data_IF_164255712205
#
_entry.id   IF_164255712205
#
_cell.length_a   1.000
_cell.length_b   1.000
_cell.length_c   1.000
_cell.angle_alpha   90.00
_cell.angle_beta   90.00
_cell.angle_gamma   90.00
#
_symmetry.space_group_name_H-M   'P 1'
#
loop_
_entity.id
_entity.type
_entity.pdbx_description
1 polymer ?
#
# COMPACT_ATOMS: atom_id res chain seq x y z
N UNK A 1 -14.88 -38.60 9.73
CA UNK A 1 -13.85 -37.95 9.71
C UNK A 1 -13.28 -37.11 8.90
N UNK A 2 -13.63 -35.52 9.41
CA UNK A 2 -13.37 -34.12 8.67
C UNK A 2 -12.04 -33.79 8.75
N UNK A 3 -11.30 -34.13 7.14
CA UNK A 3 -10.12 -33.65 7.54
C UNK A 3 -10.39 -32.17 6.90
N UNK A 4 -9.81 -31.44 8.25
CA UNK A 4 -9.72 -29.59 8.01
C UNK A 4 -8.22 -29.71 7.12
N UNK A 5 -9.03 -28.99 6.08
CA UNK A 5 -8.23 -28.03 5.19
C UNK A 5 -7.08 -27.45 6.14
N UNK A 6 -5.85 -27.38 6.74
CA UNK A 6 -5.12 -26.79 7.09
C UNK A 6 -5.00 -25.78 6.27
N UNK A 7 -5.62 -24.43 6.40
CA UNK A 7 -5.14 -23.22 5.25
C UNK A 7 -3.92 -23.02 5.60
N UNK A 8 -2.98 -22.88 5.06
CA UNK A 8 -1.61 -22.59 5.49
C UNK A 8 -1.47 -20.87 5.96
N UNK A 9 -0.63 -20.39 7.14
CA UNK A 9 -1.28 -19.20 6.92
C UNK A 9 -0.48 -18.70 5.73
N UNK A 10 -1.28 -17.29 4.73
CA UNK A 10 -0.90 -16.28 4.31
C UNK A 10 0.43 -15.64 4.65
N UNK A 11 1.67 -16.19 4.37
CA UNK A 11 2.35 -15.54 5.21
C UNK A 11 2.65 -13.99 4.31
N UNK A 12 2.49 -13.10 5.14
CA UNK A 12 2.27 -11.91 4.67
C UNK A 12 3.79 -11.52 4.27
N UNK A 13 3.77 -11.36 3.34
CA UNK A 13 5.51 -11.25 2.88
C UNK A 13 5.99 -9.70 2.90
N UNK A 14 6.72 -9.41 3.55
CA UNK A 14 7.94 -7.79 3.46
C UNK A 14 8.18 -7.43 2.63
N UNK A 15 7.82 -7.37 1.19
CA UNK A 15 8.71 -7.60 -0.10
C UNK A 15 9.14 -6.16 -0.48
N UNK A 16 8.84 -5.04 0.61
CA UNK A 16 9.68 -3.95 1.02
C UNK A 16 9.98 -3.38 1.56
N UNK A 17 10.73 -4.43 2.35
CA UNK A 17 11.50 -4.29 3.83
C UNK A 17 11.19 -3.27 4.60
N UNK A 18 9.84 -3.19 5.07
CA UNK A 18 9.55 -2.91 6.27
C UNK A 18 9.33 -2.86 7.51
N UNK A 19 9.77 -3.98 7.69
CA UNK A 19 10.27 -4.87 8.93
C UNK A 19 10.85 -3.76 9.29
N UNK A 20 12.45 -3.52 8.68
CA UNK A 20 13.92 -2.79 8.91
C UNK A 20 13.42 -0.96 9.38
N UNK A 21 12.38 -0.65 8.92
CA UNK A 21 12.34 0.65 8.69
C UNK A 21 11.86 1.58 10.25
N UNK A 22 12.01 2.33 11.24
CA UNK A 22 11.71 2.74 11.92
C UNK A 22 10.27 3.91 11.68
N UNK A 23 9.28 3.48 12.14
CA UNK A 23 8.23 4.52 12.01
C UNK A 23 7.79 5.13 13.42
N UNK A 24 7.87 5.24 14.12
CA UNK A 24 8.05 5.84 15.80
C UNK A 24 7.65 7.36 15.87
N UNK A 25 8.39 8.10 14.87
CA UNK A 25 8.32 9.26 14.40
C UNK A 25 7.78 9.91 13.49
N UNK A 26 7.37 8.68 12.49
CA UNK A 26 6.75 9.06 11.21
C UNK A 26 5.13 9.59 11.01
N UNK A 27 4.86 10.56 10.82
CA UNK A 27 3.23 11.26 11.07
C UNK A 27 2.41 10.67 9.52
N UNK A 28 3.32 10.51 8.13
CA UNK A 28 2.71 10.29 7.01
C UNK A 28 3.62 8.84 6.80
N UNK A 29 2.64 7.63 5.85
CA UNK A 29 3.77 7.09 5.23
C UNK A 29 2.77 6.67 3.45
N UNK A 30 3.28 6.97 2.77
CA UNK A 30 3.03 6.65 1.32
C UNK A 30 3.13 5.67 0.77
N UNK A 31 2.59 4.75 0.56
CA UNK A 31 2.66 3.58 -0.57
C UNK A 31 2.06 4.37 -2.03
N UNK A 32 2.87 4.52 -2.58
CA UNK A 32 2.31 5.02 -4.23
C UNK A 32 3.02 3.97 -5.64
N UNK A 33 2.05 3.38 -5.74
CA UNK A 33 1.99 2.74 -7.61
C UNK A 33 1.14 2.53 -8.73
N UNK A 34 1.42 2.07 -9.33
CA UNK A 34 -0.15 1.68 -10.03
C UNK A 34 -0.92 0.53 -9.75
N UNK A 35 -1.84 0.19 -10.17
CA UNK A 35 -3.47 -1.03 -9.54
C UNK A 35 -1.96 -2.44 -9.64
N UNK A 36 -2.92 -3.03 -8.45
CA UNK A 36 -1.83 -4.55 -8.23
C UNK A 36 -0.33 -4.54 -7.84
N UNK A 37 -0.14 -3.30 -7.81
CA UNK A 37 1.58 -3.60 -7.07
C UNK A 37 1.61 -3.66 -5.84
N UNK A 38 0.49 -3.78 -5.07
CA UNK A 38 0.71 -4.89 -3.77
C UNK A 38 0.60 -3.18 -2.46
N UNK A 39 0.31 -2.29 -3.07
CA UNK A 39 -0.09 -0.81 -1.54
C UNK A 39 -0.69 -1.35 -0.69
N UNK A 40 -1.52 -2.19 -1.06
CA UNK A 40 -3.09 -2.40 0.00
C UNK A 40 -2.36 -3.63 1.21
N UNK A 41 -1.73 -4.71 0.58
CA UNK A 41 -0.81 -5.32 1.01
C UNK A 41 0.40 -4.68 2.18
N UNK A 42 0.99 -4.10 1.53
CA UNK A 42 1.90 -3.16 1.97
C UNK A 42 1.28 -2.59 3.70
N UNK A 43 0.12 -1.84 3.21
CA UNK A 43 -0.51 -1.26 4.65
C UNK A 43 -1.54 -2.42 5.49
N UNK A 44 -1.44 -3.54 4.85
CA UNK A 44 -1.99 -4.11 5.59
C UNK A 44 -0.69 -5.06 6.61
N UNK A 45 0.51 -5.45 6.05
CA UNK A 45 1.85 -5.96 6.75
C UNK A 45 1.97 -4.56 7.98
N UNK A 46 1.57 -2.91 8.05
CA UNK A 46 2.17 -2.08 8.76
C UNK A 46 0.81 -2.86 9.74
N UNK A 47 -0.05 -2.51 9.88
CA UNK A 47 -1.34 -2.76 10.91
C UNK A 47 -1.05 -4.02 11.67
N UNK A 48 -0.70 -5.42 10.70
CA UNK A 48 -0.85 -6.91 11.53
C UNK A 48 0.47 -7.15 11.98
N UNK A 49 1.71 -6.80 11.66
CA UNK A 49 2.78 -7.44 11.45
C UNK A 49 3.97 -5.82 11.95
N UNK A 50 3.68 -5.06 11.50
CA UNK A 50 5.01 -4.17 12.04
C UNK A 50 4.92 -3.73 13.52
N UNK A 51 6.12 -4.01 14.13
CA UNK A 51 6.28 -3.87 15.53
C UNK A 51 5.67 -2.60 16.10
N UNK A 52 6.15 -1.12 15.55
CA UNK A 52 5.19 0.12 15.80
C UNK A 52 3.57 0.15 15.68
N UNK A 53 2.97 -0.67 15.09
CA UNK A 53 1.44 -0.44 15.14
C UNK A 53 1.06 -1.60 15.54
N UNK A 54 1.25 -3.19 14.84
CA UNK A 54 0.76 -4.36 15.54
C UNK A 54 0.01 -4.33 16.77
N UNK A 55 -1.12 -4.78 17.80
CA UNK A 55 -1.58 -4.60 18.56
C UNK A 55 -2.16 -3.42 18.92
N UNK A 56 -1.94 -2.42 18.40
CA UNK A 56 -2.10 -0.80 18.53
C UNK A 56 -3.53 -0.42 17.86
N UNK A 57 -4.15 0.58 18.53
CA UNK A 57 -5.65 1.02 17.68
C UNK A 57 -5.58 1.38 16.79
N UNK A 58 -5.88 1.07 15.82
CA UNK A 58 -5.78 1.34 14.15
C UNK A 58 -7.80 1.75 13.90
N UNK A 59 -7.32 2.31 12.71
CA UNK A 59 -8.84 2.90 12.21
C UNK A 59 -8.12 2.60 10.50
N UNK A 60 -9.20 1.96 9.52
CA UNK A 60 -8.96 1.54 8.17
C UNK A 60 -10.44 2.39 7.92
N UNK A 61 -9.90 2.79 6.48
CA UNK A 61 -10.66 3.84 5.60
C UNK A 61 -10.48 3.27 4.27
N UNK A 62 -11.74 2.89 3.86
CA UNK A 62 -11.41 3.11 2.15
C UNK A 62 -12.23 3.79 1.31
N UNK A 63 -11.57 4.57 0.43
CA UNK A 63 -11.83 5.73 -0.54
C UNK A 63 -12.23 5.93 -1.53
N UNK A 64 -12.71 4.46 -1.94
CA UNK A 64 -14.03 3.86 -3.17
C UNK A 64 -14.77 4.97 -3.30
N UNK A 65 -15.52 5.95 -2.35
CA UNK A 65 -15.98 7.35 -2.26
C UNK A 65 -15.55 8.46 -2.57
N UNK A 66 -15.72 9.39 -3.30
CA UNK A 66 -14.73 10.95 -3.79
C UNK A 66 -14.92 11.52 -2.05
N UNK A 67 -15.14 11.61 -1.25
CA UNK A 67 -15.33 12.41 0.05
C UNK A 67 -16.13 11.53 1.04
N UNK A 68 -14.90 11.00 2.08
CA UNK A 68 -14.99 10.83 3.87
C UNK A 68 -15.19 12.10 4.91
N UNK A 69 -15.86 11.41 5.92
CA UNK A 69 -15.81 12.81 6.73
C UNK A 69 -14.53 11.93 7.84
N UNK A 70 -13.39 13.06 7.42
CA UNK A 70 -12.00 12.86 8.10
C UNK A 70 -12.19 13.45 9.82
N UNK A 71 -13.54 14.31 9.94
CA UNK A 71 -14.03 14.68 11.22
C UNK A 71 -14.00 13.74 12.09
N UNK A 72 -14.64 13.17 12.14
CA UNK A 72 -14.99 11.94 12.97
C UNK A 72 -14.11 10.45 13.51
N UNK A 73 -12.68 10.92 12.71
CA UNK A 73 -11.61 10.05 13.29
C UNK A 73 -10.86 10.67 14.22
N UNK A 74 -10.50 10.30 15.13
CA UNK A 74 -9.61 10.87 16.10
C UNK A 74 -8.93 9.54 17.17
N UNK A 75 -7.90 9.95 17.79
CA UNK A 75 -7.37 9.38 18.27
C UNK A 75 -6.92 8.22 18.13
N UNK A 76 -6.41 7.75 16.90
CA UNK A 76 -6.18 6.31 16.85
C UNK A 76 -4.21 6.39 16.51
N UNK A 77 -3.90 5.57 16.66
CA UNK A 77 -2.18 5.40 16.66
C UNK A 77 -1.65 5.30 15.11
N UNK A 78 -2.66 4.78 14.57
CA UNK A 78 -2.50 4.50 13.02
C UNK A 78 -4.01 4.23 11.97
N UNK A 79 -3.81 5.15 11.26
CA UNK A 79 -4.76 5.43 10.23
C UNK A 79 -4.67 5.14 8.91
N UNK A 80 -5.38 4.46 8.45
CA UNK A 80 -4.73 3.93 6.94
C UNK A 80 -6.10 4.37 6.16
N UNK A 81 -5.75 4.86 5.06
CA UNK A 81 -6.27 5.49 3.86
C UNK A 81 -6.06 4.59 2.72
N UNK A 82 -7.16 3.69 2.43
CA UNK A 82 -6.11 2.83 0.79
C UNK A 82 -7.40 3.67 -0.22
N UNK A 83 -6.48 3.50 -1.35
CA UNK A 83 -6.86 3.69 -2.40
C UNK A 83 -7.09 5.33 -2.78
N UNK A 84 -5.91 6.52 -2.34
CA UNK A 84 -6.07 7.43 -2.37
C UNK A 84 -5.73 8.02 -4.22
N UNK A 85 -6.74 8.04 -4.91
CA UNK A 85 -6.63 8.17 -6.66
C UNK A 85 -6.53 9.75 -7.26
N UNK A 86 -7.66 10.61 -6.26
CA UNK A 86 -7.40 12.20 -6.70
C UNK A 86 -7.20 13.34 -5.39
N UNK A 87 -6.21 14.21 -6.38
CA UNK A 87 -5.73 14.83 -5.56
C UNK A 87 -7.22 15.70 -4.52
N UNK A 88 -7.91 15.79 -4.65
CA UNK A 88 -9.79 16.46 -4.05
C UNK A 88 -9.52 15.77 -2.48
N UNK A 89 -8.87 14.76 -2.59
CA UNK A 89 -8.62 13.47 -1.10
C UNK A 89 -7.92 14.03 -0.24
N UNK A 90 -6.39 14.70 -0.88
CA UNK A 90 -5.55 15.04 0.08
C UNK A 90 -5.95 16.14 1.03
N UNK A 91 -6.73 17.33 1.35
CA UNK A 91 -7.43 17.94 2.29
C UNK A 91 -7.74 16.86 3.29
N UNK A 92 -8.73 15.58 3.23
CA UNK A 92 -8.97 14.94 4.10
C UNK A 92 -7.94 14.08 4.81
N UNK A 93 -7.00 13.82 4.04
CA UNK A 93 -5.61 13.17 4.73
C UNK A 93 -4.82 14.03 5.44
N UNK A 94 -4.84 15.80 5.11
CA UNK A 94 -4.11 17.05 6.05
C UNK A 94 -5.23 16.73 7.56
N UNK A 95 -6.46 16.82 7.46
CA UNK A 95 -7.18 16.79 8.44
C UNK A 95 -6.68 15.24 9.22
N UNK A 96 -6.59 14.18 8.94
CA UNK A 96 -6.22 12.74 9.48
C UNK A 96 -4.78 13.06 10.24
N UNK A 97 -4.17 13.41 9.48
CA UNK A 97 -2.92 14.36 10.18
C UNK A 97 -2.69 15.11 11.77
N UNK A 98 -3.55 16.26 11.74
CA UNK A 98 -4.05 16.53 12.57
C UNK A 98 -4.28 15.99 13.79
N UNK A 99 -4.73 15.04 13.65
CA UNK A 99 -5.99 14.80 14.15
C UNK A 99 -5.24 12.96 15.30
N UNK A 100 -5.02 12.63 14.36
CA UNK A 100 -4.14 10.91 14.81
C UNK A 100 -2.18 11.16 14.59
N UNK A 101 -1.94 10.43 15.23
CA UNK A 101 -0.45 10.18 15.22
C UNK A 101 0.16 9.51 14.22
N UNK A 102 -0.28 8.47 13.54
CA UNK A 102 0.36 8.39 12.07
C UNK A 102 -0.88 7.98 11.02
N UNK A 103 -0.72 8.05 9.75
CA UNK A 103 -1.41 8.13 8.42
C UNK A 103 -0.72 7.15 7.85
N UNK A 104 -1.29 6.24 6.81
CA UNK A 104 -0.90 5.58 5.94
C UNK A 104 -1.52 5.67 5.33
N UNK A 105 -1.24 5.90 3.68
CA UNK A 105 -1.66 5.97 2.38
C UNK A 105 -1.75 5.36 1.79
N UNK A 106 -2.60 4.30 0.94
CA UNK A 106 -1.84 3.84 -0.60
C UNK A 106 -2.32 5.09 -1.56
N UNK A 107 -1.95 5.20 -2.51
CA UNK A 107 -2.11 6.21 -3.49
C UNK A 107 -1.67 6.03 -5.03
N UNK A 108 -2.93 6.21 -6.18
CA UNK A 108 -2.24 6.09 -7.36
C UNK A 108 -1.42 7.76 -7.78
N UNK A 109 -1.88 8.30 -6.99
CA UNK A 109 -0.98 9.90 -6.96
C UNK A 109 0.44 10.18 -7.71
N UNK A 110 1.18 10.60 -8.38
CA UNK A 110 2.65 10.66 -8.56
C UNK A 110 3.12 11.33 -7.04
N UNK A 111 4.38 11.25 -6.54
CA UNK A 111 5.10 11.16 -5.57
C UNK A 111 4.77 12.77 -5.39
N UNK A 112 4.94 13.39 -6.30
CA UNK A 112 4.65 15.21 -6.28
C UNK A 112 3.66 15.66 -5.43
N UNK A 113 2.69 14.85 -5.91
CA UNK A 113 1.43 15.61 -4.52
C UNK A 113 1.39 15.28 -3.25
N UNK A 114 2.44 14.61 -2.70
CA UNK A 114 2.69 14.35 -1.24
C UNK A 114 3.94 15.47 -0.71
N UNK A 115 4.38 15.99 -1.57
CA UNK A 115 5.51 17.16 -1.35
C UNK A 115 5.41 18.10 -0.36
N UNK A 116 4.01 18.85 -0.26
CA UNK A 116 3.73 19.20 0.82
C UNK A 116 3.47 18.86 2.26
N UNK A 117 3.55 17.44 2.53
CA UNK A 117 2.89 17.08 3.52
C UNK A 117 4.77 16.66 4.15
N UNK A 118 6.12 17.07 3.34
CA UNK A 118 6.92 16.74 3.87
C UNK A 118 7.52 18.22 4.91
N UNK A 119 7.17 18.73 4.62
CA UNK A 119 6.98 20.25 6.05
C UNK A 119 5.89 20.53 6.91
N UNK A 120 4.93 19.28 7.28
CA UNK A 120 4.11 19.03 8.03
C UNK A 120 4.56 17.84 9.20
N UNK A 121 6.01 17.44 9.02
CA UNK A 121 6.41 16.51 10.04
C UNK A 121 7.27 15.11 9.09
N UNK A 122 7.49 14.13 10.02
CA UNK A 122 8.24 13.02 9.43
C UNK A 122 7.57 12.26 8.32
N UNK A 123 7.85 12.71 6.97
CA UNK A 123 7.45 11.72 5.89
C UNK A 123 7.73 10.67 5.39
N UNK A 124 7.47 9.48 5.25
CA UNK A 124 7.88 8.23 4.43
C UNK A 124 7.04 8.04 3.36
N UNK A 125 8.34 7.73 2.48
CA UNK A 125 7.75 7.46 0.75
C UNK A 125 7.87 5.98 0.06
N UNK A 126 7.05 5.08 -0.05
CA UNK A 126 7.50 3.58 -0.92
C UNK A 126 6.95 3.80 -1.88
N UNK A 127 7.72 3.69 -3.32
CA UNK A 127 7.24 2.66 -4.44
C UNK A 127 7.10 1.59 -4.67
N UNK A 128 5.59 1.22 -4.83
CA UNK A 128 5.36 -0.29 -5.17
C UNK A 128 5.34 -0.68 -6.29
N UNK A 129 5.87 0.31 -7.49
CA UNK A 129 5.95 -0.12 -8.91
C UNK A 129 6.94 -1.41 -8.59
N UNK A 130 6.33 -2.13 -9.87
CA UNK A 130 6.69 -3.85 -10.45
C UNK A 130 8.29 -3.98 -10.67
N UNK A 131 8.78 -3.94 -9.88
CA UNK A 131 10.55 -4.65 -10.08
C UNK A 131 11.03 -5.37 -10.04
N UNK A 132 11.60 -6.09 -11.05
CA UNK A 132 11.78 -7.12 -11.49
C UNK A 132 12.45 -7.98 -10.47
N UNK A 133 13.09 -7.55 -9.70
CA UNK A 133 14.42 -8.01 -8.53
C UNK A 133 13.25 -7.99 -7.43
N UNK A 134 11.84 -7.49 -6.93
CA UNK A 134 11.41 -7.42 -6.11
C UNK A 134 10.22 -8.96 -6.51
N UNK A 135 10.04 -8.66 -7.20
CA UNK A 135 9.05 -9.97 -8.42
C UNK A 135 9.99 -11.34 -7.92
N UNK A 136 11.21 -11.44 -8.47
CA UNK A 136 12.38 -12.74 -8.26
C UNK A 136 12.22 -13.32 -6.70
N UNK A 137 12.40 -11.94 -6.22
CA UNK A 137 13.09 -12.13 -4.70
C UNK A 137 11.58 -12.92 -3.88
N UNK A 138 10.18 -12.56 -4.31
CA UNK A 138 9.13 -13.04 -3.91
C UNK A 138 8.75 -14.30 -4.23
N UNK A 139 8.69 -14.45 -5.67
CA UNK A 139 8.84 -16.11 -6.41
C UNK A 139 10.17 -16.77 -5.13
N UNK A 140 11.11 -16.52 -5.29
CA UNK A 140 12.23 -17.58 -4.78
C UNK A 140 11.85 -18.06 -3.01
N UNK A 141 11.26 -16.78 -2.10
CA UNK A 141 10.71 -16.92 -1.41
C UNK A 141 9.45 -18.21 -1.11
N UNK A 142 8.57 -18.24 -1.92
CA UNK A 142 7.60 -18.72 -2.17
C UNK A 142 8.09 -19.93 -2.52
N UNK A 143 9.15 -20.72 -2.69
CA UNK A 143 9.87 -21.83 -3.59
C UNK A 143 9.19 -21.99 -5.28
N UNK A 144 9.28 -20.85 -5.23
CA UNK A 144 8.36 -20.66 -6.93
C UNK A 144 9.63 -20.97 -8.21
N UNK A 145 9.55 -21.98 -8.54
CA UNK A 145 11.20 -21.69 -9.58
C UNK A 145 10.29 -20.80 -10.85
N UNK A 146 11.24 -20.32 -11.37
CA UNK A 146 11.43 -18.84 -11.99
C UNK A 146 12.80 -18.92 -12.82
N UNK A 147 12.45 -18.42 -13.90
CA UNK A 147 14.08 -17.71 -14.35
C UNK A 147 14.02 -16.58 -14.50
N UNK A 148 15.56 -15.30 -15.09
CA UNK A 148 15.31 -14.13 -14.98
C UNK A 148 14.39 -13.90 -16.33
N UNK A 149 14.54 -14.40 -17.55
CA UNK A 149 13.87 -14.24 -18.71
C UNK A 149 12.51 -14.13 -17.80
N UNK A 150 11.47 -14.87 -17.82
CA UNK A 150 10.36 -14.71 -17.25
C UNK A 150 10.39 -13.77 -16.50
N UNK A 151 10.77 -13.49 -15.50
CA UNK A 151 10.31 -12.28 -14.76
C UNK A 151 10.65 -11.40 -15.62
N UNK A 152 11.58 -10.90 -16.29
CA UNK A 152 11.90 -9.61 -17.26
C UNK A 152 10.84 -9.60 -18.18
N UNK A 153 9.96 -10.76 -18.84
CA UNK A 153 9.20 -10.83 -20.09
C UNK A 153 7.64 -10.45 -19.16
N UNK A 154 7.81 -11.07 -17.76
CA UNK A 154 6.42 -10.33 -16.89
C UNK A 154 6.63 -9.26 -16.82
N UNK A 155 7.43 -8.23 -16.04
CA UNK A 155 7.69 -6.98 -16.00
C UNK A 155 7.60 -6.14 -17.20
N UNK A 156 8.00 -6.95 -18.21
CA UNK A 156 7.48 -5.78 -19.55
C UNK A 156 6.31 -6.19 -19.93
N UNK A 157 5.43 -7.23 -20.14
CA UNK A 157 4.37 -6.80 -20.62
C UNK A 157 3.42 -6.37 -19.39
N UNK A 158 4.01 -6.31 -18.07
CA UNK A 158 2.61 -5.95 -16.89
C UNK A 158 3.17 -4.47 -16.46
N UNK A 159 4.50 -4.16 -16.42
CA UNK A 159 5.20 -2.40 -16.10
C UNK A 159 4.75 -1.79 -17.09
N UNK A 160 4.31 -1.82 -18.22
CA UNK A 160 4.36 -1.14 -19.24
C UNK A 160 2.53 -0.57 -19.49
N UNK A 161 1.83 -0.59 -18.53
CA UNK A 161 0.22 -0.77 -18.59
C UNK A 161 0.02 0.98 -18.31
N UNK A 162 0.93 2.06 -18.39
CA UNK A 162 0.72 2.89 -19.31
C UNK A 162 -0.42 3.30 -20.57
N UNK A 163 -0.71 2.23 -21.11
CA UNK A 163 -1.27 2.28 -22.34
C UNK A 163 -2.49 1.13 -22.76
N UNK A 164 -2.64 0.56 -21.30
CA UNK A 164 -3.98 -0.29 -21.40
C UNK A 164 -5.08 0.07 -20.92
N UNK A 165 -5.31 1.37 -20.64
CA UNK A 165 -6.24 1.83 -19.53
C UNK A 165 -7.44 2.12 -20.57
N UNK A 166 -6.92 2.45 -21.91
CA UNK A 166 -8.14 2.38 -22.96
C UNK A 166 -8.89 1.77 -23.62
N UNK A 167 -9.05 0.20 -23.10
CA UNK A 167 -9.30 -0.89 -23.60
C UNK A 167 -10.20 -2.02 -23.00
N UNK A 168 -10.27 -1.40 -21.22
CA UNK A 168 -11.06 -1.89 -20.37
C UNK A 168 -12.12 -1.88 -20.04
N UNK A 169 -12.97 -0.82 -20.67
CA UNK A 169 -14.33 -0.06 -20.33
C UNK A 169 -15.29 -1.14 -21.33
N UNK A 170 -14.91 -2.10 -22.21
CA UNK A 170 -15.62 -3.51 -23.46
C UNK A 170 -15.53 -4.46 -22.74
N UNK A 171 -15.91 -4.97 -21.69
CA UNK A 171 -16.16 -6.67 -21.60
C UNK A 171 -16.56 -6.83 -20.55
N UNK A 172 -18.14 -6.95 -20.49
CA UNK A 172 -19.30 -7.14 -19.67
C UNK A 172 -20.55 -6.76 -20.70
N UNK A 173 -20.57 -8.15 -21.44
CA UNK A 173 -21.91 -8.77 -21.90
C UNK A 173 -21.95 -10.10 -21.30
#
# INVERSE_FOLDING_TARGET
MNTATEQSPILFDDFLGLEGEDFRQTRLIVFAGISGSGKSTALKFLCDHHPAFSGKPQRWIWTMEKTWDAARIRCNRLVVVDEVSHPRQLPAVARLLKQNQTVAVASHLKPAWFWPFRLAGRYRHFLTDHDCAKIARHLTRHGISHTAAAVEEFCRRHGDRKSTRLNSSHVLI
#
